data_IF_820804076270
#
_entry.id   IF_820804076270
#
_cell.length_a   1.000
_cell.length_b   1.000
_cell.length_c   1.000
_cell.angle_alpha   90.00
_cell.angle_beta   90.00
_cell.angle_gamma   90.00
#
_symmetry.space_group_name_H-M   'P 1'
#
loop_
_entity.id
_entity.type
_entity.pdbx_description
1 polymer ?
#
# COMPACT_ATOMS: atom_id res chain seq x y z
N UNK A 1 26.56 15.03 21.32
CA UNK A 1 26.83 14.07 20.23
C UNK A 1 25.45 13.94 19.62
N UNK A 2 25.68 14.70 18.11
CA UNK A 2 24.02 14.38 17.74
C UNK A 2 24.03 12.71 16.60
N UNK A 3 23.10 12.54 17.04
CA UNK A 3 22.54 11.16 16.73
C UNK A 3 22.21 11.28 15.31
N UNK A 4 23.07 11.34 14.22
CA UNK A 4 22.89 11.21 13.01
C UNK A 4 21.71 10.23 12.84
N UNK A 5 20.47 10.38 12.59
CA UNK A 5 18.83 9.41 12.13
C UNK A 5 19.23 9.16 10.35
N UNK A 6 19.98 7.92 10.17
CA UNK A 6 20.02 7.46 9.26
C UNK A 6 18.50 7.49 8.49
N UNK A 7 18.32 8.26 7.55
CA UNK A 7 16.93 8.32 7.15
C UNK A 7 16.72 6.61 6.27
N UNK A 8 15.79 5.68 6.59
CA UNK A 8 15.96 4.27 6.24
C UNK A 8 14.82 4.27 4.85
N UNK A 9 15.05 4.57 3.44
CA UNK A 9 14.43 4.81 2.17
C UNK A 9 13.10 3.36 2.40
N UNK A 10 11.83 3.01 2.00
CA UNK A 10 10.89 1.86 1.90
C UNK A 10 11.39 1.54 0.80
N UNK A 11 11.94 0.46 0.78
CA UNK A 11 11.77 -0.49 -0.06
C UNK A 11 10.71 -1.03 -0.39
N UNK A 12 10.59 -1.49 -1.84
CA UNK A 12 9.04 -1.52 -1.83
C UNK A 12 9.40 -3.06 -2.23
N UNK A 13 8.40 -3.99 -2.00
CA UNK A 13 8.90 -5.00 -1.67
C UNK A 13 7.09 -6.09 -2.72
N UNK A 14 7.72 -6.62 -3.78
CA UNK A 14 7.31 -6.28 -5.01
C UNK A 14 7.86 -8.40 -5.85
N UNK A 15 6.99 -9.00 -5.48
CA UNK A 15 6.82 -10.58 -6.35
C UNK A 15 5.79 -10.53 -7.43
N UNK A 16 6.50 -11.33 -7.96
CA UNK A 16 5.00 -12.09 -9.43
C UNK A 16 4.09 -12.63 -9.31
N UNK A 17 3.10 -12.47 -9.25
CA UNK A 17 1.48 -12.82 -9.17
C UNK A 17 1.13 -13.04 -7.95
N UNK A 18 1.81 -11.34 -7.20
CA UNK A 18 0.86 -11.25 -5.95
C UNK A 18 -0.28 -11.22 -6.15
N UNK A 19 -1.18 -11.57 -4.73
CA UNK A 19 -2.45 -11.69 -4.97
C UNK A 19 -2.99 -9.79 -4.64
N UNK A 20 -2.56 -9.23 -4.14
CA UNK A 20 -2.78 -7.49 -4.10
C UNK A 20 -1.56 -6.55 -4.10
N UNK A 21 -1.12 -5.74 -4.91
CA UNK A 21 -0.41 -4.68 -4.82
C UNK A 21 -1.26 -3.69 -4.30
N UNK A 22 -0.95 -3.19 -3.19
CA UNK A 22 -1.22 -1.64 -2.60
C UNK A 22 -0.31 -0.68 -3.32
N UNK A 23 -1.25 0.34 -3.45
CA UNK A 23 -0.44 2.22 -4.00
C UNK A 23 -0.89 2.83 -3.19
N UNK A 24 0.26 3.28 -2.66
CA UNK A 24 0.19 4.68 -1.69
C UNK A 24 0.27 5.66 -2.36
N UNK A 25 0.15 7.03 -1.86
CA UNK A 25 0.64 8.22 -2.58
C UNK A 25 1.95 8.56 -2.12
N UNK A 26 2.45 8.66 -1.09
CA UNK A 26 3.34 9.06 -0.75
C UNK A 26 4.38 8.58 0.67
N UNK A 27 5.13 8.28 1.47
CA UNK A 27 5.73 7.62 2.74
C UNK A 27 5.24 9.22 3.80
N UNK A 28 5.10 9.16 4.98
CA UNK A 28 5.39 10.27 6.13
C UNK A 28 6.19 9.96 6.71
N UNK A 29 7.25 11.02 7.13
CA UNK A 29 8.51 10.82 7.52
C UNK A 29 8.85 9.48 8.59
N UNK A 30 7.54 9.46 9.50
CA UNK A 30 7.81 8.63 10.36
C UNK A 30 7.47 7.21 9.57
N UNK A 31 7.21 6.80 8.84
CA UNK A 31 7.14 5.38 7.98
C UNK A 31 8.62 5.15 6.94
N UNK A 32 9.04 6.69 6.74
CA UNK A 32 10.26 6.91 5.79
C UNK A 32 11.80 6.30 6.79
N UNK A 33 11.43 6.77 8.36
CA UNK A 33 12.35 6.68 9.15
C UNK A 33 11.86 5.13 9.07
N UNK A 34 11.33 4.48 9.82
CA UNK A 34 10.76 3.05 10.14
C UNK A 34 11.30 2.43 9.00
N UNK A 35 11.14 2.63 7.49
CA UNK A 35 11.29 1.56 6.59
C UNK A 35 10.66 0.96 5.90
N UNK A 36 9.52 1.32 6.57
CA UNK A 36 7.89 0.50 6.60
C UNK A 36 6.87 1.22 6.16
N UNK A 37 6.34 0.96 4.36
CA UNK A 37 4.93 1.77 4.41
C UNK A 37 3.80 1.68 5.82
N UNK A 38 3.21 3.03 5.42
CA UNK A 38 1.97 2.90 6.86
C UNK A 38 2.40 2.82 8.02
N UNK A 39 3.43 3.24 8.56
CA UNK A 39 4.05 3.20 9.30
C UNK A 39 3.68 4.29 10.68
N UNK A 40 3.74 4.65 10.51
CA UNK A 40 3.17 5.98 11.06
C UNK A 40 2.43 5.98 12.25
N UNK A 41 1.13 5.42 11.86
CA UNK A 41 -0.23 4.96 12.76
C UNK A 41 -0.46 3.38 12.85
N UNK A 42 0.61 3.12 11.85
CA UNK A 42 0.10 1.12 11.78
C UNK A 42 -1.27 0.84 11.65
N UNK A 43 -1.93 1.78 11.61
CA UNK A 43 -3.55 1.17 10.91
C UNK A 43 -3.84 0.10 10.09
N UNK A 44 -3.05 0.33 8.86
CA UNK A 44 -3.35 -0.56 8.03
C UNK A 44 -2.67 -1.37 8.34
N UNK A 45 -1.10 -2.11 8.62
CA UNK A 45 -1.01 -3.44 9.52
C UNK A 45 -1.99 -4.23 10.04
N UNK A 46 -2.87 -3.39 11.10
CA UNK A 46 -3.64 -3.39 12.28
C UNK A 46 -4.60 -3.63 11.14
N UNK A 47 -5.49 -3.23 10.19
CA UNK A 47 -6.62 -4.18 9.37
C UNK A 47 -6.29 -5.26 8.33
N UNK A 48 -4.88 -5.39 8.19
CA UNK A 48 -4.57 -6.24 7.30
C UNK A 48 -4.25 -7.78 8.05
N UNK A 49 -4.06 -7.34 9.64
CA UNK A 49 -3.98 -8.61 10.41
C UNK A 49 -5.75 -9.29 10.98
N UNK A 50 -6.41 -7.99 11.33
CA UNK A 50 -7.73 -8.06 11.37
C UNK A 50 -8.84 -9.11 10.42
N UNK A 51 -7.96 -8.47 9.32
CA UNK A 51 -8.99 -8.72 7.40
C UNK A 51 -8.61 -10.57 7.32
N UNK A 52 -7.21 -10.75 8.35
CA UNK A 52 -7.15 -12.33 7.82
C UNK A 52 -5.69 -12.16 6.77
N UNK A 53 -5.38 -11.19 6.77
CA UNK A 53 -4.45 -10.84 4.96
C UNK A 53 -2.72 -11.18 5.53
N UNK A 54 -2.59 -10.97 7.06
CA UNK A 54 -1.68 -11.65 7.34
C UNK A 54 -1.76 -12.08 8.54
N UNK A 55 -0.99 -13.77 9.31
CA UNK A 55 -1.03 -13.89 10.15
C UNK A 55 -0.40 -13.04 11.39
N UNK A 56 0.56 -12.17 11.43
CA UNK A 56 0.81 -11.76 12.87
C UNK A 56 -0.35 -10.62 13.29
N UNK A 57 -0.32 -11.30 14.76
CA UNK A 57 -1.56 -10.44 15.80
C UNK A 57 -0.89 -8.98 15.85
N UNK A 58 -2.06 -8.13 16.12
CA UNK A 58 -1.73 -6.76 16.47
C UNK A 58 -0.85 -6.14 17.36
N UNK A 59 -0.89 -6.86 18.54
CA UNK A 59 0.09 -6.93 19.36
C UNK A 59 1.44 -7.04 18.92
N UNK A 60 1.85 -8.05 18.51
CA UNK A 60 2.91 -8.25 17.65
C UNK A 60 3.11 -6.86 17.13
N UNK A 61 2.63 -6.29 15.94
CA UNK A 61 2.68 -5.40 14.74
C UNK A 61 2.81 -4.08 15.99
N UNK A 62 2.19 -3.73 17.04
CA UNK A 62 2.87 -2.65 17.44
C UNK A 62 4.49 -2.79 17.74
N UNK A 63 5.38 -3.89 17.68
CA UNK A 63 6.61 -3.54 17.64
C UNK A 63 7.42 -2.96 15.99
N UNK A 64 7.85 -2.29 16.16
CA UNK A 64 8.91 -1.90 15.21
C UNK A 64 9.63 -2.78 14.31
N UNK A 65 10.27 -3.38 15.32
CA UNK A 65 11.50 -4.70 15.27
C UNK A 65 10.37 -5.80 14.48
N UNK A 66 9.26 -5.62 14.99
CA UNK A 66 8.97 -7.21 14.72
C UNK A 66 7.66 -6.56 13.14
N UNK A 67 7.30 -5.76 13.16
CA UNK A 67 6.24 -5.11 11.63
C UNK A 67 7.37 -5.30 10.81
N UNK A 68 9.01 -4.70 11.35
CA UNK A 68 10.15 -4.55 9.77
C UNK A 68 10.20 -5.96 9.33
N UNK A 69 10.59 -6.83 10.50
CA UNK A 69 10.89 -8.37 10.01
C UNK A 69 9.61 -8.62 9.19
N UNK A 70 8.61 -8.67 9.49
CA UNK A 70 7.38 -9.31 8.65
C UNK A 70 7.51 -8.45 7.57
N UNK A 71 7.76 -7.58 7.34
CA UNK A 71 7.57 -6.77 5.73
C UNK A 71 8.51 -7.06 5.26
N UNK A 72 9.56 -7.40 5.48
CA UNK A 72 11.07 -7.19 4.53
C UNK A 72 11.09 -9.15 4.74
N UNK A 73 10.31 -10.28 5.26
CA UNK A 73 10.77 -11.44 4.75
C UNK A 73 9.34 -11.82 4.66
N UNK A 74 8.04 -11.31 5.09
CA UNK A 74 6.86 -12.24 4.80
C UNK A 74 5.93 -11.98 4.30
N UNK A 75 5.85 -10.92 4.15
CA UNK A 75 4.74 -9.54 3.27
C UNK A 75 4.58 -9.47 1.91
N UNK A 76 5.67 -9.91 1.12
CA UNK A 76 6.00 -10.05 -0.49
C UNK A 76 5.73 -11.78 -1.01
N UNK A 77 6.44 -12.54 -0.01
CA UNK A 77 6.91 -13.47 -0.23
C UNK A 77 5.55 -14.91 -0.18
N UNK A 78 5.51 -14.64 1.42
CA UNK A 78 4.45 -15.74 2.24
C UNK A 78 3.24 -15.40 1.66
N UNK A 79 2.66 -13.96 2.21
CA UNK A 79 1.83 -13.42 2.05
C UNK A 79 1.46 -12.89 0.73
N UNK A 80 2.04 -12.93 -0.11
CA UNK A 80 2.04 -12.65 -1.81
C UNK A 80 1.39 -11.34 -1.94
N UNK A 81 1.69 -10.57 -1.13
CA UNK A 81 1.14 -8.71 -0.80
C UNK A 81 2.68 -7.93 -1.31
N UNK A 82 2.13 -7.21 -2.74
CA UNK A 82 2.94 -5.77 -3.09
C UNK A 82 2.26 -5.06 -2.29
N UNK A 83 3.65 -3.80 -2.48
CA UNK A 83 3.03 -2.23 -1.85
C UNK A 83 4.67 -1.29 -2.53
N UNK A 84 3.86 -0.11 -3.39
CA UNK A 84 4.52 1.15 -4.17
C UNK A 84 3.79 1.79 -3.36
N UNK A 85 4.64 3.39 -3.49
CA UNK A 85 3.79 4.64 -3.24
C UNK A 85 4.12 5.28 -5.00
N UNK A 86 3.54 5.91 -5.22
CA UNK A 86 3.61 7.13 -6.46
C UNK A 86 4.51 8.04 -6.50
N UNK A 87 5.05 8.29 -5.30
CA UNK A 87 6.17 9.38 -5.40
C UNK A 87 6.79 9.04 -3.79
N UNK A 88 8.11 9.35 -4.15
CA UNK A 88 9.09 8.51 -2.84
C UNK A 88 9.35 9.37 -1.78
N UNK A 89 9.25 10.64 -2.33
CA UNK A 89 9.57 11.71 -1.10
C UNK A 89 8.53 11.87 -0.17
N UNK A 90 9.50 11.28 1.06
CA UNK A 90 8.10 11.72 2.58
C UNK A 90 7.58 13.20 2.94
N UNK A 91 6.67 13.49 2.94
CA UNK A 91 6.15 14.68 3.63
C UNK A 91 5.03 14.04 4.59
N UNK A 92 4.82 15.17 5.26
CA UNK A 92 3.87 15.12 6.62
C UNK A 92 2.83 14.75 6.20
N UNK A 93 2.84 15.79 5.59
CA UNK A 93 1.30 16.01 4.50
C UNK A 93 1.17 15.40 2.69
N UNK A 94 0.07 15.27 2.49
CA UNK A 94 0.22 15.38 0.93
C UNK A 94 0.00 16.91 -0.01
N UNK A 95 -0.68 17.94 0.37
CA UNK A 95 -0.69 18.94 0.20
C UNK A 95 1.14 19.77 -0.50
N UNK A 96 1.56 18.93 0.46
CA UNK A 96 3.56 19.15 0.29
C UNK A 96 4.09 18.72 -0.74
N UNK A 97 3.14 17.65 -1.55
CA UNK A 97 3.68 17.24 -2.65
C UNK A 97 3.86 18.27 -3.81
N UNK A 98 5.20 18.67 -4.95
CA UNK A 98 5.07 19.18 -5.24
C UNK A 98 4.32 18.81 -7.26
N UNK A 99 3.77 19.58 -7.96
CA UNK A 99 3.52 19.63 -9.28
C UNK A 99 4.17 18.25 -10.09
N UNK A 100 3.42 17.72 -10.72
CA UNK A 100 4.67 16.64 -11.51
C UNK A 100 5.20 15.87 -10.87
N UNK A 101 5.51 15.46 -9.34
CA UNK A 101 6.19 14.65 -8.65
C UNK A 101 6.05 12.68 -9.32
N UNK A 102 4.35 13.12 -9.40
CA UNK A 102 4.09 11.89 -9.53
C UNK A 102 3.92 11.27 -10.65
N UNK A 103 4.75 12.14 -12.12
CA UNK A 103 4.76 11.25 -12.87
C UNK A 103 5.67 10.47 -13.19
N UNK A 104 6.90 10.23 -12.72
CA UNK A 104 7.70 9.41 -12.54
C UNK A 104 6.95 8.01 -11.87
N UNK A 105 6.41 8.08 -11.06
CA UNK A 105 5.28 7.19 -9.74
C UNK A 105 4.45 6.78 -11.08
N UNK A 106 3.56 7.42 -11.73
CA UNK A 106 2.45 6.64 -12.58
C UNK A 106 3.45 5.85 -13.64
N UNK A 107 4.68 5.84 -14.31
CA UNK A 107 5.45 5.08 -15.25
C UNK A 107 6.01 3.92 -14.37
N UNK A 108 6.31 4.01 -12.94
CA UNK A 108 7.27 2.63 -12.52
C UNK A 108 6.17 2.08 -11.57
N UNK A 109 4.84 2.46 -11.52
CA UNK A 109 3.81 1.33 -11.03
C UNK A 109 3.30 0.62 -12.53
N UNK A 110 3.04 1.41 -13.43
CA UNK A 110 2.14 1.01 -15.18
C UNK A 110 3.81 -0.07 -15.33
N UNK A 111 5.26 0.17 -15.02
CA UNK A 111 5.95 -0.72 -15.17
C UNK A 111 5.54 -2.14 -14.35
N UNK A 112 5.42 -1.55 -12.79
CA UNK A 112 5.92 -2.58 -12.28
C UNK A 112 4.38 -3.99 -12.46
N UNK A 113 3.01 -2.75 -12.72
CA UNK A 113 1.91 -3.71 -12.61
C UNK A 113 2.24 -5.06 -14.31
N UNK A 114 2.89 -4.37 -14.98
CA UNK A 114 3.00 -5.22 -16.58
C UNK A 114 4.38 -5.71 -15.96
N UNK A 115 5.21 -5.85 -15.10
CA UNK A 115 6.10 -7.19 -15.08
C UNK A 115 5.72 -7.96 -13.71
N UNK A 116 5.28 -7.59 -12.75
CA UNK A 116 4.84 -8.26 -11.80
C UNK A 116 2.92 -9.21 -11.87
N UNK A 117 2.44 -8.49 -12.64
CA UNK A 117 1.30 -9.19 -13.06
C UNK A 117 0.21 -9.36 -11.56
N UNK A 118 0.47 -8.69 -10.46
CA UNK A 118 -0.09 -8.61 -9.24
C UNK A 118 -2.08 -9.13 -9.74
N UNK A 119 -2.91 -10.22 -9.53
CA UNK A 119 -4.34 -10.01 -9.50
C UNK A 119 -5.12 -8.90 -9.57
N UNK A 120 -5.16 -7.90 -8.60
CA UNK A 120 -5.14 -6.79 -8.15
C UNK A 120 -4.93 -6.16 -7.56
N UNK A 121 -4.59 -5.01 -8.15
CA UNK A 121 -3.89 -3.42 -8.14
C UNK A 121 -5.10 -2.35 -6.84
N UNK A 122 -4.91 -2.24 -5.68
CA UNK A 122 -5.59 -1.83 -4.78
C UNK A 122 -5.10 -0.45 -4.27
N UNK A 123 -5.63 0.89 -4.85
CA UNK A 123 -5.23 2.44 -4.84
C UNK A 123 -5.97 2.47 -3.19
N UNK A 124 -4.88 3.01 -2.10
CA UNK A 124 -5.52 3.37 -1.06
C UNK A 124 -5.50 4.99 -0.85
N UNK A 125 -7.35 5.20 -0.84
CA UNK A 125 -7.83 6.99 -0.66
C UNK A 125 -7.91 7.13 -1.93
N UNK A 126 -8.64 7.80 -2.00
CA UNK A 126 -9.54 8.87 -3.40
C UNK A 126 -7.97 9.32 -3.83
N UNK A 127 -7.41 10.46 -3.06
CA UNK A 127 -6.38 11.21 -3.40
C UNK A 127 -5.12 10.31 -4.74
N UNK A 128 -4.63 9.41 -4.08
CA UNK A 128 -4.15 8.41 -4.57
C UNK A 128 -4.24 7.98 -6.05
N UNK A 129 -6.05 7.48 -5.80
CA UNK A 129 -6.52 6.91 -7.12
C UNK A 129 -6.59 8.21 -8.23
N UNK A 130 -7.24 9.17 -7.68
CA UNK A 130 -6.98 10.79 -8.55
C UNK A 130 -5.71 11.27 -9.22
N UNK A 131 -5.03 11.29 -7.98
CA UNK A 131 -2.95 11.42 -8.73
C UNK A 131 -2.80 10.41 -9.77
N UNK A 132 -3.01 9.19 -9.64
CA UNK A 132 -2.73 8.35 -10.85
C UNK A 132 -3.48 8.32 -12.16
N UNK A 133 -4.87 8.90 -11.81
CA UNK A 133 -5.76 9.03 -13.12
C UNK A 133 -6.56 10.13 -13.09
N UNK A 134 -6.12 11.48 -13.64
CA UNK A 134 -7.08 12.64 -13.43
C UNK A 134 -8.25 12.40 -14.03
N UNK A 135 -9.40 13.10 -13.40
CA UNK A 135 -10.35 13.21 -13.60
C UNK A 135 -11.52 11.89 -13.74
N UNK A 136 -11.18 10.69 -12.79
CA UNK A 136 -11.19 9.48 -12.63
C UNK A 136 -12.46 9.46 -11.77
N UNK A 137 -13.89 8.79 -12.36
CA UNK A 137 -14.66 8.34 -10.86
C UNK A 137 -14.22 7.89 -9.24
N UNK A 138 -13.52 8.62 -8.42
CA UNK A 138 -13.54 8.33 -7.41
C UNK A 138 -14.65 7.26 -5.83
N UNK A 139 -15.19 6.91 -6.57
CA UNK A 139 -16.22 6.34 -5.84
C UNK A 139 -15.37 4.56 -5.59
N UNK A 140 -15.87 3.98 -4.56
CA UNK A 140 -15.03 3.21 -3.63
C UNK A 140 -15.34 2.06 -4.32
N UNK A 141 -14.23 0.60 -4.39
CA UNK A 141 -15.23 -0.49 -5.25
C UNK A 141 -13.97 -0.48 -6.24
N UNK A 142 -14.60 -1.86 -7.30
CA UNK A 142 -14.12 -1.62 -8.71
C UNK A 142 -13.73 -0.84 -9.54
N UNK A 143 -12.64 -0.71 -10.21
CA UNK A 143 -12.48 0.44 -11.26
C UNK A 143 -11.84 0.22 -12.64
N UNK A 144 -11.87 -0.78 -12.80
CA UNK A 144 -11.97 -1.70 -14.29
C UNK A 144 -10.68 -2.52 -14.40
N UNK A 145 -9.84 -2.69 -15.07
CA UNK A 145 -8.56 -3.33 -15.73
C UNK A 145 -7.13 -2.68 -15.76
N UNK A 146 -6.23 -3.19 -15.70
CA UNK A 146 -5.12 -2.78 -15.95
C UNK A 146 -4.20 -3.44 -16.43
N UNK A 147 -3.71 -3.79 -17.31
CA UNK A 147 -3.02 -5.23 -17.74
C UNK A 147 -3.59 -6.25 -17.49
N UNK A 148 -4.66 -6.45 -17.00
CA UNK A 148 -4.72 -7.84 -16.71
C UNK A 148 -4.96 -7.89 -15.27
N UNK A 149 -4.74 -7.09 -14.80
CA UNK A 149 -5.00 -6.69 -12.84
C UNK A 149 -6.20 -6.31 -12.71
N UNK A 150 -7.02 -7.37 -11.65
CA UNK A 150 -8.19 -6.15 -11.42
C UNK A 150 -7.68 -4.48 -10.82
N UNK A 151 -8.48 -3.26 -11.01
CA UNK A 151 -8.02 -2.09 -10.41
C UNK A 151 -9.62 -1.86 -9.10
N UNK A 152 -8.99 -1.47 -8.09
CA UNK A 152 -9.68 -1.27 -6.64
C UNK A 152 -9.44 -0.39 -6.00
N UNK A 153 -9.94 0.43 -5.74
CA UNK A 153 -9.89 1.98 -4.67
C UNK A 153 -10.64 1.87 -3.22
N UNK A 154 -9.93 1.31 -2.58
CA UNK A 154 -9.89 1.26 -0.91
C UNK A 154 -10.07 2.85 -0.06
N UNK A 155 -11.12 2.57 0.96
CA UNK A 155 -10.69 4.00 1.69
C UNK A 155 -9.23 3.77 2.76
N UNK A 156 -9.03 5.11 2.95
CA UNK A 156 -7.52 5.35 3.38
C UNK A 156 -7.78 4.90 4.89
N UNK A 157 -6.94 4.25 5.43
CA UNK A 157 -6.67 3.09 6.46
C UNK A 157 -7.26 4.38 8.10
N UNK A 158 -7.30 5.35 7.77
CA UNK A 158 -7.90 6.38 8.85
C UNK A 158 -8.83 6.91 8.90
N UNK A 159 -9.84 6.85 7.53
CA UNK A 159 -11.10 7.22 7.61
C UNK A 159 -12.09 6.26 7.89
N UNK A 160 -13.31 6.85 8.36
CA UNK A 160 -14.72 6.16 8.74
C UNK A 160 -14.44 4.68 9.85
N UNK A 161 -15.23 4.36 9.70
CA UNK A 161 -15.56 2.72 10.67
C UNK A 161 -14.57 2.12 10.36
N UNK A 162 -13.67 0.89 10.85
CA UNK A 162 -12.75 0.32 10.80
C UNK A 162 -13.06 -1.30 10.40
N UNK A 163 -14.49 -1.45 10.78
CA UNK A 163 -15.06 -2.80 10.15
C UNK A 163 -15.13 -2.57 8.67
N UNK A 164 -15.46 -1.24 8.23
CA UNK A 164 -15.85 -1.01 6.71
C UNK A 164 -14.43 -1.26 6.02
N UNK A 165 -13.58 -1.08 6.26
CA UNK A 165 -12.22 -1.27 6.13
C UNK A 165 -11.71 -2.81 5.77
N UNK A 166 -12.05 -3.46 7.37
CA UNK A 166 -11.73 -4.89 7.07
C UNK A 166 -12.54 -5.47 6.04
N UNK A 167 -14.07 -5.64 5.92
CA UNK A 167 -14.59 -6.07 5.27
C UNK A 167 -14.14 -5.56 3.52
N UNK A 168 -13.64 -4.61 3.16
CA UNK A 168 -13.18 -4.39 1.79
C UNK A 168 -11.70 -5.20 1.73
N UNK A 169 -10.93 -5.21 2.90
CA UNK A 169 -10.00 -5.93 2.66
C UNK A 169 -10.06 -7.31 2.46
N UNK A 170 -11.16 -7.97 3.25
CA UNK A 170 -11.51 -9.47 3.14
C UNK A 170 -12.34 -9.64 1.52
N UNK A 171 -13.18 -8.51 0.72
CA UNK A 171 -13.87 -8.63 -0.35
C UNK A 171 -12.16 -8.98 -1.16
N UNK A 172 -11.44 -7.97 -1.46
CA UNK A 172 -10.30 -8.21 -2.18
C UNK A 172 -9.41 -8.97 -2.38
N UNK A 173 -9.43 -10.07 -1.08
CA UNK A 173 -8.76 -10.71 -1.03
C UNK A 173 -8.92 -12.22 -1.69
N UNK A 174 -10.54 -12.02 -1.07
CA UNK A 174 -11.89 -12.97 -1.77
C UNK A 174 -11.77 -12.99 -3.40
N UNK A 175 -11.91 -11.87 -3.76
CA UNK A 175 -11.57 -11.55 -5.27
C UNK A 175 -10.46 -11.95 -6.40
N UNK A 176 -9.02 -12.02 -5.33
CA UNK A 176 -7.87 -11.97 -6.06
C UNK A 176 -7.65 -13.32 -5.88
N UNK A 177 -8.06 -14.20 -4.96
CA UNK A 177 -7.85 -15.70 -4.42
C UNK A 177 -8.94 -16.24 -5.78
N UNK A 178 -9.79 -15.82 -6.29
CA UNK A 178 -10.75 -16.64 -7.38
C UNK A 178 -10.57 -16.49 -8.54
N UNK A 179 -9.26 -14.91 -9.06
CA UNK A 179 -8.68 -15.04 -10.26
C UNK A 179 -7.67 -15.94 -9.98
N UNK A 180 -7.17 -17.09 -11.51
CA UNK A 180 -6.89 -17.93 -12.01
C UNK A 180 -5.11 -17.17 -12.86
#
# INVERSE_FOLDING_TARGET
MVVCLEYKNIHYKLSKNALIMFVGINPHPGSYMRGVPFSNNKMFWYLLSRAGLIDEPVELLKSDKELRKMYESRFAQAYRLNFINLVDRATVDVSKLKKGEEVRGIERILRAVKRYRPRLVCFVGKVTYETFRKGANTTYGYKGDLFGSKVYLCHFPIRGPASVRINELRKMIKIAKALN
#
